data_IF_524927629530
#
_entry.id   IF_524927629530
#
_cell.length_a   1.000
_cell.length_b   1.000
_cell.length_c   1.000
_cell.angle_alpha   90.00
_cell.angle_beta   90.00
_cell.angle_gamma   90.00
#
_symmetry.space_group_name_H-M   'P 1'
#
loop_
_entity.id
_entity.type
_entity.pdbx_description
1 polymer ?
#
# COMPACT_ATOMS: atom_id res chain seq x y z
N UNK A 1 6.17 45.06 25.18
CA UNK A 1 7.02 45.30 26.30
C UNK A 1 7.85 43.71 26.69
N UNK A 2 8.50 43.59 25.90
CA UNK A 2 8.99 41.72 25.76
C UNK A 2 9.53 41.41 27.34
N UNK A 3 8.53 40.70 28.33
CA UNK A 3 8.66 40.32 29.75
C UNK A 3 9.49 38.53 29.83
N UNK A 4 10.21 38.71 30.36
CA UNK A 4 11.25 37.53 31.23
C UNK A 4 10.42 36.07 30.63
N UNK A 5 10.92 35.25 29.90
CA UNK A 5 10.43 33.95 30.05
C UNK A 5 11.37 33.09 30.03
N UNK A 6 11.15 31.96 31.07
CA UNK A 6 11.92 30.86 31.46
C UNK A 6 11.74 29.74 30.81
N UNK A 7 12.55 29.31 29.95
CA UNK A 7 12.91 28.47 28.97
C UNK A 7 13.92 26.73 29.70
N UNK A 8 13.73 26.22 29.11
CA UNK A 8 14.58 24.31 29.71
C UNK A 8 15.26 24.50 28.22
N UNK A 9 16.83 24.76 28.52
CA UNK A 9 17.63 24.33 27.67
C UNK A 9 18.19 22.71 28.00
N UNK A 10 18.75 22.13 26.82
CA UNK A 10 19.56 20.97 26.75
C UNK A 10 20.36 20.83 25.46
N UNK A 11 21.41 19.99 26.25
CA UNK A 11 22.00 19.41 24.59
C UNK A 11 21.92 18.81 23.50
N UNK A 12 22.15 18.46 22.75
CA UNK A 12 21.70 17.86 21.69
C UNK A 12 21.07 16.18 22.09
N UNK A 13 22.33 15.57 22.58
CA UNK A 13 22.22 14.34 23.83
C UNK A 13 21.39 14.58 24.64
N UNK A 14 20.34 15.45 25.14
CA UNK A 14 19.70 15.34 26.61
C UNK A 14 20.18 15.19 27.44
N UNK A 15 21.33 14.60 27.54
CA UNK A 15 22.47 14.67 28.92
C UNK A 15 22.60 15.24 30.18
N UNK A 16 22.28 16.59 29.73
CA UNK A 16 21.90 17.89 30.63
C UNK A 16 21.12 19.23 30.59
N UNK A 17 20.52 19.14 31.35
CA UNK A 17 19.41 19.72 31.31
C UNK A 17 19.46 21.24 32.15
N UNK A 18 18.99 22.58 31.91
CA UNK A 18 19.32 23.44 32.68
C UNK A 18 17.65 24.79 32.35
N UNK A 19 17.45 25.39 33.28
CA UNK A 19 16.40 26.73 33.17
C UNK A 19 16.95 27.81 32.83
N UNK A 20 16.61 28.65 32.02
CA UNK A 20 17.09 28.99 31.66
C UNK A 20 16.28 30.70 31.60
N UNK A 21 16.21 32.09 32.19
CA UNK A 21 15.52 32.99 32.26
C UNK A 21 15.99 34.00 31.05
N UNK A 22 15.38 34.02 30.03
CA UNK A 22 15.78 34.97 28.85
C UNK A 22 14.91 35.66 28.39
N UNK A 23 15.33 37.74 27.75
CA UNK A 23 14.34 37.73 27.52
C UNK A 23 14.47 38.27 25.70
N UNK A 24 15.74 37.85 25.50
CA UNK A 24 15.79 38.07 23.99
C UNK A 24 16.56 36.65 23.56
N UNK A 25 16.73 36.27 22.15
CA UNK A 25 17.66 35.35 21.59
C UNK A 25 19.03 35.22 22.43
N UNK A 26 19.37 36.73 22.14
CA UNK A 26 20.98 36.51 22.21
C UNK A 26 21.16 36.67 23.97
N UNK A 27 20.43 37.16 24.71
CA UNK A 27 20.39 36.13 26.07
C UNK A 27 20.50 34.75 26.51
N UNK A 28 19.63 34.42 25.79
CA UNK A 28 19.74 32.92 26.13
C UNK A 28 20.53 32.54 26.08
N UNK A 29 21.28 33.17 24.23
CA UNK A 29 22.81 32.38 23.91
C UNK A 29 23.72 32.51 24.78
N UNK A 30 23.91 33.64 25.39
CA UNK A 30 24.82 33.91 26.33
C UNK A 30 24.90 33.72 27.62
N UNK A 31 23.83 32.75 28.06
CA UNK A 31 23.72 32.31 29.43
C UNK A 31 23.81 31.07 28.81
N UNK A 32 23.02 30.59 27.90
CA UNK A 32 23.53 28.76 27.31
C UNK A 32 25.21 28.87 27.53
N UNK A 33 26.15 29.43 26.64
CA UNK A 33 27.07 29.45 27.17
C UNK A 33 28.29 29.83 28.39
N UNK A 34 27.69 30.20 28.98
CA UNK A 34 28.28 30.43 30.56
C UNK A 34 27.59 29.45 31.36
N UNK A 35 26.40 28.57 31.76
CA UNK A 35 25.96 27.43 32.34
C UNK A 35 26.70 26.61 31.57
N UNK A 36 26.23 26.26 30.73
CA UNK A 36 27.20 24.81 30.07
C UNK A 36 28.22 24.61 29.55
N UNK A 37 28.97 25.64 30.53
CA UNK A 37 30.60 26.07 30.35
C UNK A 37 31.07 25.83 28.29
N UNK A 38 30.40 26.60 27.64
CA UNK A 38 31.16 25.95 26.34
C UNK A 38 32.09 26.55 26.20
N UNK A 39 33.16 26.05 25.14
CA UNK A 39 34.24 26.48 24.77
C UNK A 39 33.63 27.45 23.55
N UNK A 40 32.90 28.20 23.07
CA UNK A 40 32.35 28.52 21.89
C UNK A 40 31.28 29.93 22.43
N UNK A 41 31.38 30.65 21.26
CA UNK A 41 30.63 31.99 21.33
C UNK A 41 29.42 31.70 21.04
N UNK A 42 28.70 32.68 21.37
CA UNK A 42 27.08 33.00 21.18
C UNK A 42 26.53 32.89 19.79
N UNK A 43 27.35 33.57 18.81
CA UNK A 43 27.71 33.44 17.69
C UNK A 43 27.41 31.76 16.89
N UNK A 44 27.86 31.16 17.25
CA UNK A 44 28.59 29.29 17.17
C UNK A 44 27.28 28.39 17.63
N UNK A 45 26.58 29.22 18.64
CA UNK A 45 25.08 28.20 18.98
C UNK A 45 23.48 28.37 18.26
N UNK A 46 22.98 27.56 17.97
CA UNK A 46 21.74 28.01 17.73
C UNK A 46 20.65 27.04 18.47
N UNK A 47 19.72 27.68 18.58
CA UNK A 47 18.41 26.64 18.81
C UNK A 47 17.36 25.95 18.40
N UNK A 48 16.93 24.86 18.89
CA UNK A 48 16.63 24.06 17.86
C UNK A 48 15.16 23.49 19.23
N UNK A 49 13.57 24.04 18.83
CA UNK A 49 12.64 22.59 19.51
C UNK A 49 12.29 21.36 18.54
N UNK A 50 11.49 20.65 20.06
CA UNK A 50 11.91 19.41 20.01
C UNK A 50 11.24 18.72 18.55
N UNK A 51 10.28 19.09 17.69
CA UNK A 51 9.90 18.85 16.47
C UNK A 51 11.18 19.31 15.43
N UNK A 52 11.98 19.67 15.87
CA UNK A 52 13.36 20.18 14.55
C UNK A 52 13.56 21.88 14.27
N UNK A 53 12.39 22.44 14.69
CA UNK A 53 11.96 23.96 13.85
C UNK A 53 13.03 24.82 14.65
N UNK A 54 13.93 25.54 13.97
CA UNK A 54 15.09 26.58 14.04
C UNK A 54 14.79 27.70 14.83
N UNK A 55 15.04 27.93 15.84
CA UNK A 55 14.82 29.57 16.51
C UNK A 55 15.68 30.47 15.75
N UNK A 56 15.29 30.98 14.69
CA UNK A 56 16.25 31.71 13.70
C UNK A 56 16.35 33.53 14.35
N UNK A 57 15.41 33.62 15.10
CA UNK A 57 15.27 35.19 15.08
C UNK A 57 14.26 35.71 16.22
N UNK A 58 14.67 36.49 16.72
CA UNK A 58 13.92 37.23 18.22
C UNK A 58 12.40 37.05 18.08
N UNK A 59 11.89 37.49 16.82
CA UNK A 59 10.34 37.67 16.50
C UNK A 59 9.69 36.26 17.09
N UNK A 60 10.16 34.98 16.12
CA UNK A 60 10.39 34.01 16.67
C UNK A 60 10.10 32.89 18.41
N UNK A 61 11.26 33.47 18.42
CA UNK A 61 11.75 33.48 20.15
C UNK A 61 10.91 33.87 20.90
N UNK A 62 10.00 35.32 20.66
CA UNK A 62 8.79 35.77 21.44
C UNK A 62 7.43 35.05 21.05
N UNK A 63 7.21 34.11 20.56
CA UNK A 63 6.01 33.55 20.31
C UNK A 63 6.38 32.16 21.15
N UNK A 64 7.67 31.64 21.11
CA UNK A 64 7.46 30.59 22.34
C UNK A 64 6.98 30.70 23.84
N UNK A 65 5.92 29.56 24.30
CA UNK A 65 5.50 29.87 25.33
C UNK A 65 6.75 29.57 26.95
N UNK A 66 6.20 29.88 28.00
CA UNK A 66 7.30 29.37 29.23
C UNK A 66 7.62 28.06 29.53
N UNK A 67 8.93 27.85 29.92
CA UNK A 67 8.81 26.41 30.07
C UNK A 67 9.27 25.74 28.79
N UNK A 68 9.09 26.37 27.41
CA UNK A 68 9.29 25.29 26.01
C UNK A 68 10.79 24.93 26.35
N UNK A 69 10.82 23.41 25.92
CA UNK A 69 12.41 22.88 25.66
C UNK A 69 13.30 23.42 24.26
N UNK A 70 14.30 23.75 24.69
CA UNK A 70 14.93 23.94 23.43
C UNK A 70 16.62 23.22 23.65
N UNK A 71 16.88 22.82 22.29
CA UNK A 71 18.07 22.09 22.62
C UNK A 71 19.08 23.31 21.54
N UNK A 72 19.92 23.34 22.26
CA UNK A 72 20.55 23.84 21.69
C UNK A 72 22.22 22.98 20.64
N UNK A 73 22.43 23.49 19.75
CA UNK A 73 23.52 23.38 18.80
C UNK A 73 24.46 23.45 18.02
N UNK A 74 25.75 23.49 17.79
CA UNK A 74 26.84 23.86 17.29
C UNK A 74 26.52 24.44 15.60
N UNK A 75 26.83 25.77 15.12
CA UNK A 75 26.73 25.78 13.80
C UNK A 75 26.78 24.73 12.58
N UNK A 76 25.96 24.67 11.71
CA UNK A 76 25.86 23.44 10.89
C UNK A 76 25.48 22.11 11.70
N UNK A 77 25.16 22.05 13.30
CA UNK A 77 24.44 20.84 13.78
C UNK A 77 23.20 20.57 13.69
N UNK A 78 22.66 19.41 13.80
CA UNK A 78 20.90 19.28 14.03
C UNK A 78 21.19 18.35 14.84
N UNK A 79 19.95 18.74 16.05
CA UNK A 79 19.70 17.51 17.02
C UNK A 79 18.34 16.22 16.61
N UNK A 80 18.53 15.38 16.62
CA UNK A 80 17.39 14.34 16.91
C UNK A 80 16.34 15.10 17.09
N UNK A 81 15.33 14.97 16.28
CA UNK A 81 13.44 15.45 17.12
C UNK A 81 13.24 14.11 18.01
N UNK A 82 12.67 14.16 18.66
CA UNK A 82 11.43 13.40 19.75
C UNK A 82 10.90 12.43 18.69
N UNK A 83 10.11 12.36 17.65
CA UNK A 83 9.76 11.65 16.65
C UNK A 83 11.18 10.43 15.89
N UNK A 84 12.45 10.84 15.61
CA UNK A 84 12.88 10.22 15.66
C UNK A 84 13.87 9.26 16.41
N UNK A 85 14.35 10.23 17.72
CA UNK A 85 14.56 9.27 18.80
C UNK A 85 13.85 8.06 18.91
N UNK A 86 12.19 8.47 19.32
CA UNK A 86 11.16 7.79 19.11
C UNK A 86 11.00 6.09 18.26
N UNK A 87 11.10 6.78 17.35
CA UNK A 87 11.51 6.16 15.41
C UNK A 87 12.79 5.04 16.19
N UNK A 88 14.23 5.92 16.26
CA UNK A 88 15.20 4.49 17.04
C UNK A 88 14.98 3.52 18.10
N UNK A 89 14.29 3.64 19.11
CA UNK A 89 14.10 3.21 20.11
C UNK A 89 13.04 2.20 19.42
N UNK A 90 11.66 2.39 19.06
CA UNK A 90 10.87 1.47 18.54
C UNK A 90 11.64 0.98 17.74
N UNK A 91 12.56 0.95 16.58
CA UNK A 91 13.77 -0.28 16.05
C UNK A 91 14.36 -0.99 16.79
N UNK A 92 15.11 -0.34 17.57
CA UNK A 92 16.27 -1.18 18.10
C UNK A 92 15.23 -2.04 19.10
N UNK A 93 13.88 -1.86 19.82
CA UNK A 93 13.43 -2.91 20.74
C UNK A 93 13.04 -4.06 19.72
N UNK A 94 12.47 -3.57 18.54
CA UNK A 94 11.95 -4.17 17.78
C UNK A 94 12.58 -4.98 16.54
N UNK A 95 14.02 -5.13 16.84
CA UNK A 95 14.99 -5.19 15.73
C UNK A 95 14.58 -6.65 15.29
N UNK A 96 14.60 -7.48 15.81
CA UNK A 96 14.26 -8.97 15.20
C UNK A 96 12.99 -8.98 14.53
N UNK A 97 11.85 -8.36 15.20
CA UNK A 97 10.39 -8.14 13.73
C UNK A 97 10.65 -7.65 12.87
N UNK A 98 11.42 -6.52 12.84
CA UNK A 98 11.62 -5.43 11.93
C UNK A 98 12.51 -6.35 10.68
N UNK A 99 13.81 -6.73 11.16
CA UNK A 99 14.78 -7.53 10.62
C UNK A 99 14.08 -8.47 9.94
N UNK A 100 12.50 -9.78 10.62
CA UNK A 100 12.40 -10.59 9.97
C UNK A 100 11.62 -10.01 9.02
N UNK A 101 10.79 -9.01 9.33
CA UNK A 101 9.67 -8.50 8.19
C UNK A 101 10.61 -8.14 6.93
N UNK A 102 11.43 -7.48 6.98
CA UNK A 102 12.84 -7.36 6.21
C UNK A 102 13.45 -8.18 5.69
N UNK A 103 13.74 -9.51 6.09
CA UNK A 103 14.04 -10.95 5.67
C UNK A 103 13.08 -10.92 5.02
N UNK A 104 11.99 -11.48 5.15
CA UNK A 104 10.55 -11.57 4.75
C UNK A 104 10.05 -11.36 3.58
N UNK A 105 10.22 -9.99 3.24
CA UNK A 105 9.98 -9.06 2.08
C UNK A 105 11.27 -9.40 1.14
N UNK A 106 12.68 -9.42 2.07
CA UNK A 106 13.30 -9.76 0.74
C UNK A 106 13.81 -11.13 0.22
N UNK A 107 12.93 -11.69 0.98
CA UNK A 107 12.39 -13.73 0.75
C UNK A 107 11.51 -13.61 -0.35
N UNK A 108 10.70 -12.62 -0.21
CA UNK A 108 9.36 -12.54 -1.11
C UNK A 108 9.73 -11.69 -2.62
N UNK A 109 11.63 -11.56 -2.67
CA UNK A 109 12.23 -10.70 -4.47
C UNK A 109 11.28 -11.67 -5.36
N UNK A 110 11.63 -11.14 -6.38
CA UNK A 110 11.18 -11.88 -7.99
C UNK A 110 12.27 -13.41 -8.04
N UNK A 111 13.24 -13.42 -7.84
CA UNK A 111 13.54 -14.57 -7.78
C UNK A 111 12.95 -15.73 -7.05
N UNK A 112 12.12 -15.35 -6.29
CA UNK A 112 11.74 -16.66 -5.35
C UNK A 112 10.26 -16.73 -6.17
N UNK A 113 9.21 -15.52 -6.67
CA UNK A 113 8.45 -15.78 -7.68
C UNK A 113 8.81 -16.60 -8.96
N UNK A 114 9.82 -16.26 -9.16
CA UNK A 114 10.27 -17.18 -10.66
C UNK A 114 10.14 -18.48 -10.06
N UNK A 115 10.67 -19.10 -9.18
CA UNK A 115 11.42 -20.67 -8.70
C UNK A 115 9.96 -20.91 -8.02
N UNK A 116 9.31 -20.72 -7.38
CA UNK A 116 7.53 -20.93 -6.91
C UNK A 116 6.91 -21.39 -7.99
N UNK A 117 6.59 -20.28 -9.16
CA UNK A 117 6.22 -20.58 -10.50
C UNK A 117 6.82 -21.80 -11.52
N UNK A 118 8.31 -21.88 -11.07
CA UNK A 118 9.21 -23.33 -11.57
C UNK A 118 8.87 -24.70 -11.53
N UNK A 119 8.43 -24.53 -9.75
CA UNK A 119 8.18 -25.41 -9.14
C UNK A 119 6.53 -25.67 -9.44
N UNK A 120 5.75 -24.68 -9.49
CA UNK A 120 4.38 -24.48 -9.56
C UNK A 120 4.04 -25.55 -11.24
N UNK A 121 5.55 -25.11 -12.01
CA UNK A 121 5.51 -25.41 -13.67
C UNK A 121 5.57 -27.26 -13.47
N UNK A 122 6.49 -27.92 -12.35
CA UNK A 122 7.10 -29.09 -12.24
C UNK A 122 5.75 -29.84 -11.97
N UNK A 123 5.11 -28.82 -10.61
CA UNK A 123 4.44 -29.79 -10.27
C UNK A 123 2.72 -29.86 -11.15
N UNK A 124 2.62 -28.85 -12.37
CA UNK A 124 1.42 -29.07 -13.31
C UNK A 124 1.96 -29.97 -14.09
N UNK A 125 3.00 -30.04 -14.91
CA UNK A 125 3.69 -31.09 -15.34
C UNK A 125 3.83 -32.27 -15.06
N UNK A 126 3.05 -32.84 -13.54
CA UNK A 126 2.78 -33.97 -13.33
C UNK A 126 1.04 -34.17 -13.21
N UNK A 127 0.22 -33.01 -13.69
CA UNK A 127 -0.92 -32.95 -13.62
C UNK A 127 -1.82 -32.67 -15.34
N UNK A 128 -1.00 -32.58 -15.79
CA UNK A 128 -0.70 -31.89 -17.03
C UNK A 128 -2.13 -33.34 -17.99
N UNK A 129 -2.12 -34.96 -17.10
CA UNK A 129 -3.19 -35.41 -17.86
C UNK A 129 -4.43 -35.88 -17.41
N UNK A 130 -4.49 -34.83 -16.11
CA UNK A 130 -6.26 -34.98 -15.16
C UNK A 130 -6.77 -33.74 -15.77
N UNK A 131 -6.02 -32.65 -16.41
CA UNK A 131 -6.71 -31.51 -17.30
C UNK A 131 -7.57 -31.92 -18.48
N UNK A 132 -7.19 -32.73 -18.81
CA UNK A 132 -8.26 -33.61 -20.18
C UNK A 132 -9.36 -33.81 -20.14
N UNK A 133 -9.46 -33.82 -18.95
CA UNK A 133 -10.65 -34.94 -18.01
C UNK A 133 -12.13 -33.82 -18.01
N UNK A 134 -13.01 -34.20 -18.50
CA UNK A 134 -14.34 -33.27 -18.73
C UNK A 134 -15.34 -33.68 -17.13
N UNK A 135 -15.83 -35.19 -17.32
CA UNK A 135 -16.40 -35.28 -16.21
C UNK A 135 -16.22 -35.87 -15.06
N UNK A 136 -17.26 -34.40 -13.98
CA UNK A 136 -16.83 -34.82 -12.72
C UNK A 136 -16.52 -36.26 -12.24
N UNK A 137 -16.77 -37.33 -12.77
CA UNK A 137 -16.35 -39.37 -12.69
C UNK A 137 -15.13 -39.33 -12.83
N UNK A 138 -14.93 -38.64 -13.61
CA UNK A 138 -13.44 -39.15 -14.17
C UNK A 138 -12.21 -38.34 -13.40
N UNK A 139 -12.44 -36.98 -13.01
CA UNK A 139 -11.85 -36.53 -12.54
C UNK A 139 -12.63 -35.55 -11.08
N UNK A 140 -12.95 -36.57 -9.97
CA UNK A 140 -13.70 -36.25 -8.70
C UNK A 140 -13.30 -34.68 -7.94
N UNK A 141 -11.68 -34.88 -8.03
CA UNK A 141 -10.95 -34.23 -6.75
C UNK A 141 -10.95 -32.45 -7.43
N UNK A 142 -11.07 -32.06 -8.91
CA UNK A 142 -11.48 -30.98 -9.18
C UNK A 142 -12.54 -30.43 -9.20
N UNK A 143 -13.79 -31.15 -8.61
CA UNK A 143 -15.20 -30.63 -8.29
C UNK A 143 -15.50 -30.59 -6.13
N UNK A 144 -14.12 -30.93 -5.91
CA UNK A 144 -13.55 -31.05 -4.33
C UNK A 144 -14.35 -29.66 -3.59
N UNK A 145 -14.99 -28.90 -2.64
CA UNK A 145 -15.12 -27.82 -2.10
C UNK A 145 -15.84 -26.74 -3.29
N UNK A 146 -16.02 -26.91 -4.35
CA UNK A 146 -16.84 -26.52 -5.17
C UNK A 146 -18.32 -26.42 -5.01
N UNK A 147 -19.13 -25.06 -4.61
CA UNK A 147 -20.56 -25.41 -4.35
C UNK A 147 -21.30 -25.56 -5.97
N UNK A 148 -21.70 -26.83 -6.88
CA UNK A 148 -22.15 -26.79 -7.89
C UNK A 148 -22.82 -28.48 -8.00
N UNK A 149 -23.78 -28.05 -8.81
CA UNK A 149 -24.49 -29.48 -9.84
C UNK A 149 -23.80 -29.31 -11.11
N UNK A 150 -22.70 -28.95 -11.00
CA UNK A 150 -22.29 -28.74 -12.48
C UNK A 150 -21.51 -30.48 -13.06
N UNK A 151 -22.10 -31.28 -13.79
CA UNK A 151 -21.23 -32.60 -13.85
C UNK A 151 -20.07 -32.23 -15.13
N UNK A 152 -19.56 -31.47 -15.82
CA UNK A 152 -18.28 -30.97 -16.30
C UNK A 152 -17.56 -30.25 -15.90
N UNK A 153 -16.52 -29.99 -15.98
CA UNK A 153 -15.58 -28.94 -15.73
C UNK A 153 -16.39 -27.80 -16.57
N UNK A 154 -16.23 -27.35 -17.99
CA UNK A 154 -16.54 -26.89 -18.51
C UNK A 154 -17.99 -26.46 -18.52
N UNK A 155 -19.26 -27.13 -18.26
CA UNK A 155 -20.63 -26.81 -17.93
C UNK A 155 -20.67 -25.33 -16.70
N UNK A 156 -19.60 -25.58 -15.48
CA UNK A 156 -19.32 -25.17 -14.48
C UNK A 156 -18.34 -23.71 -15.12
N UNK A 157 -17.55 -23.84 -15.81
CA UNK A 157 -16.02 -22.61 -16.38
C UNK A 157 -17.58 -22.27 -17.15
N UNK A 158 -18.55 -22.51 -18.20
CA UNK A 158 -19.48 -21.54 -18.70
C UNK A 158 -20.31 -21.53 -18.19
N UNK A 159 -20.31 -21.72 -16.84
CA UNK A 159 -21.58 -21.01 -15.56
C UNK A 159 -20.97 -19.43 -14.94
N UNK A 160 -19.27 -19.76 -14.57
CA UNK A 160 -18.13 -18.68 -14.24
C UNK A 160 -17.92 -17.44 -15.04
N UNK A 161 -18.02 -18.24 -16.24
CA UNK A 161 -18.27 -16.70 -16.94
C UNK A 161 -19.68 -16.04 -17.06
N UNK A 162 -20.44 -16.65 -17.25
CA UNK A 162 -21.87 -15.49 -17.14
C UNK A 162 -21.66 -14.78 -15.49
N UNK A 163 -21.56 -15.68 -14.60
CA UNK A 163 -21.62 -14.76 -13.40
C UNK A 163 -20.80 -13.68 -13.23
N UNK A 164 -19.93 -13.57 -13.86
CA UNK A 164 -18.89 -12.13 -13.99
C UNK A 164 -19.70 -11.75 -14.92
N UNK A 165 -20.02 -11.64 -16.30
CA UNK A 165 -21.01 -10.59 -16.65
C UNK A 165 -22.41 -10.44 -17.02
N UNK A 166 -22.71 -11.30 -15.74
CA UNK A 166 -23.70 -10.63 -14.84
C UNK A 166 -23.60 -9.52 -13.85
N UNK A 167 -22.62 -10.07 -12.95
CA UNK A 167 -21.94 -9.24 -11.93
C UNK A 167 -21.91 -7.63 -12.61
N UNK A 168 -21.12 -7.45 -13.67
CA UNK A 168 -20.70 -6.07 -14.67
C UNK A 168 -22.21 -6.07 -14.76
N UNK A 169 -23.19 -6.65 -15.50
CA UNK A 169 -24.13 -5.85 -15.85
C UNK A 169 -25.25 -5.49 -14.64
N UNK A 170 -25.30 -6.28 -13.64
CA UNK A 170 -26.11 -5.58 -11.91
C UNK A 170 -25.68 -4.55 -11.36
N UNK A 171 -24.44 -4.40 -11.23
CA UNK A 171 -23.63 -3.07 -10.56
C UNK A 171 -23.53 -2.02 -11.55
N UNK A 172 -23.08 -2.42 -13.00
CA UNK A 172 -23.62 -0.80 -13.76
C UNK A 172 -24.83 -0.43 -13.77
N UNK A 173 -25.82 -1.18 -14.13
CA UNK A 173 -27.41 -0.91 -13.88
C UNK A 173 -27.79 -0.21 -11.99
N UNK A 174 -27.59 -0.58 -11.44
CA UNK A 174 -27.61 -0.14 -10.20
C UNK A 174 -26.96 0.86 -9.60
N UNK A 175 -25.89 1.35 -9.92
CA UNK A 175 -25.46 2.87 -10.22
C UNK A 175 -25.57 3.79 -11.16
N UNK A 176 -26.11 3.55 -12.11
CA UNK A 176 -26.88 4.10 -13.77
C UNK A 176 -28.54 4.04 -12.68
N UNK A 177 -29.03 3.43 -12.38
CA UNK A 177 -29.99 4.05 -12.20
C UNK A 177 -30.29 4.75 -10.84
N UNK A 178 -29.32 4.11 -9.84
CA UNK A 178 -29.54 5.65 -8.88
C UNK A 178 -28.95 7.28 -9.10
N UNK A 179 -28.73 7.29 -9.97
CA UNK A 179 -27.79 8.62 -10.65
C UNK A 179 -29.37 9.49 -10.63
N UNK A 180 -29.87 10.23 -10.14
CA UNK A 180 -31.39 11.36 -10.42
C UNK A 180 -30.75 12.48 -11.84
N UNK A 181 -29.46 12.50 -12.25
CA UNK A 181 -29.19 13.26 -13.62
C UNK A 181 -29.09 12.88 -14.33
N UNK A 182 -29.09 11.58 -14.65
CA UNK A 182 -29.61 10.62 -15.99
C UNK A 182 -30.72 10.52 -16.27
N UNK A 183 -31.56 10.26 -17.97
CA UNK A 183 -32.71 10.08 -18.32
C UNK A 183 -33.39 8.85 -17.86
N UNK A 184 -34.05 8.87 -16.50
CA UNK A 184 -34.34 7.16 -15.97
C UNK A 184 -35.35 6.46 -17.03
N UNK A 185 -36.41 7.48 -17.60
CA UNK A 185 -37.03 6.15 -18.32
C UNK A 185 -36.12 5.67 -19.81
N UNK A 186 -35.18 6.72 -20.28
CA UNK A 186 -34.04 5.88 -21.96
C UNK A 186 -33.75 4.98 -20.87
N UNK A 187 -33.04 5.38 -19.14
CA UNK A 187 -31.65 4.63 -19.37
C UNK A 187 -32.18 3.29 -18.93
N UNK A 188 -33.93 3.13 -18.43
CA UNK A 188 -34.36 1.82 -18.02
C UNK A 188 -34.40 0.96 -19.05
N UNK A 189 -34.59 1.31 -20.50
CA UNK A 189 -34.91 1.07 -21.65
C UNK A 189 -34.04 0.02 -22.57
N UNK A 190 -32.66 1.18 -22.10
CA UNK A 190 -31.16 1.02 -22.62
C UNK A 190 -30.79 -0.32 -22.10
N UNK A 191 -30.97 -0.26 -20.75
CA UNK A 191 -30.24 -1.11 -19.34
C UNK A 191 -31.02 -3.13 -19.76
N UNK A 192 -32.51 -2.58 -19.90
CA UNK A 192 -33.39 -4.01 -20.42
C UNK A 192 -32.97 -4.29 -21.49
N UNK A 193 -32.65 -3.91 -23.17
CA UNK A 193 -32.71 -4.09 -24.12
C UNK A 193 -30.91 -4.76 -24.11
N UNK A 194 -29.84 -4.22 -23.38
CA UNK A 194 -28.81 -4.64 -22.61
C UNK A 194 -28.70 -6.15 -22.42
N UNK A 195 -29.73 -6.06 -21.13
CA UNK A 195 -29.70 -7.41 -20.93
C UNK A 195 -30.44 -8.46 -21.42
N UNK A 196 -31.49 -8.18 -22.10
CA UNK A 196 -32.14 -8.90 -23.37
C UNK A 196 -30.95 -9.29 -24.14
N UNK A 197 -30.12 -9.04 -25.24
CA UNK A 197 -29.17 -9.19 -25.75
C UNK A 197 -28.43 -10.03 -24.93
N UNK A 198 -27.66 -9.95 -23.73
CA UNK A 198 -26.81 -10.32 -22.84
C UNK A 198 -27.52 -12.03 -22.78
N UNK A 199 -28.42 -12.02 -22.51
CA UNK A 199 -29.53 -13.14 -22.64
C UNK A 199 -29.68 -14.33 -23.60
N UNK A 200 -29.83 -13.42 -24.84
CA UNK A 200 -29.53 -14.06 -26.21
C UNK A 200 -28.17 -14.84 -26.38
N UNK A 201 -26.97 -14.25 -26.09
CA UNK A 201 -25.88 -14.60 -26.36
C UNK A 201 -25.53 -15.29 -25.00
N UNK A 202 -26.37 -16.09 -24.04
CA UNK A 202 -26.00 -16.66 -22.65
C UNK A 202 -24.92 -16.14 -22.00
N UNK A 203 -24.56 -14.95 -21.88
CA UNK A 203 -23.96 -13.70 -21.04
C UNK A 203 -22.97 -14.06 -21.18
N UNK A 204 -21.99 -14.49 -22.57
CA UNK A 204 -21.01 -15.14 -23.43
C UNK A 204 -20.31 -16.11 -22.57
N UNK A 205 -21.39 -17.08 -21.80
CA UNK A 205 -20.78 -17.96 -21.31
C UNK A 205 -19.77 -19.22 -21.97
N UNK A 206 -19.42 -19.10 -22.99
CA UNK A 206 -18.92 -19.62 -23.91
C UNK A 206 -17.19 -19.41 -23.82
N UNK A 207 -16.88 -18.23 -23.50
CA UNK A 207 -15.60 -17.38 -23.13
C UNK A 207 -14.81 -18.42 -22.43
N UNK A 208 -14.83 -18.95 -21.48
CA UNK A 208 -14.63 -20.59 -20.60
C UNK A 208 -14.79 -21.64 -21.13
N UNK A 209 -15.80 -21.84 -21.81
CA UNK A 209 -15.97 -23.03 -21.91
C UNK A 209 -14.82 -23.42 -23.32
N UNK A 210 -13.57 -24.58 -23.19
CA UNK A 210 -13.57 -24.62 -24.08
C UNK A 210 -13.71 -25.68 -25.44
N UNK A 211 -15.13 -26.26 -24.97
CA UNK A 211 -16.03 -26.70 -26.24
C UNK A 211 -16.66 -25.59 -27.24
N UNK A 212 -16.52 -24.85 -26.92
CA UNK A 212 -17.13 -22.95 -27.78
C UNK A 212 -15.81 -22.59 -28.62
N UNK A 213 -15.84 -23.34 -29.81
CA UNK A 213 -14.28 -22.65 -30.28
C UNK A 213 -14.63 -21.48 -31.38
N UNK A 214 -15.89 -21.08 -31.34
CA UNK A 214 -15.77 -19.42 -31.99
C UNK A 214 -15.70 -19.00 -30.87
N UNK A 215 -15.87 -18.97 -30.13
CA UNK A 215 -15.99 -17.63 -28.67
C UNK A 215 -14.95 -17.80 -27.65
N UNK A 216 -14.35 -19.07 -27.28
CA UNK A 216 -14.07 -19.46 -26.11
C UNK A 216 -12.54 -18.38 -26.24
N UNK A 217 -11.90 -18.07 -25.28
CA UNK A 217 -10.47 -17.22 -25.12
C UNK A 217 -9.56 -18.37 -24.53
N UNK A 218 -9.48 -19.23 -24.11
CA UNK A 218 -8.86 -20.70 -24.00
C UNK A 218 -8.55 -21.34 -25.19
N UNK A 219 -7.14 -22.28 -25.25
CA UNK A 219 -7.57 -23.10 -26.30
C UNK A 219 -8.01 -24.38 -25.78
N UNK A 220 -8.08 -25.45 -26.54
CA UNK A 220 -8.59 -27.02 -26.75
C UNK A 220 -8.18 -27.32 -25.84
N UNK A 221 -7.32 -27.51 -24.34
CA UNK A 221 -6.78 -28.19 -23.22
C UNK A 221 -7.98 -27.16 -22.33
N UNK A 222 -7.60 -25.94 -22.53
CA UNK A 222 -8.52 -25.03 -21.52
C UNK A 222 -7.34 -24.18 -20.74
N UNK A 223 -6.36 -23.92 -21.81
CA UNK A 223 -4.80 -22.82 -20.73
C UNK A 223 -5.51 -21.83 -21.34
N UNK A 224 -5.23 -20.69 -20.59
CA UNK A 224 -5.88 -19.39 -20.86
C UNK A 224 -4.63 -18.64 -21.00
N UNK A 225 -3.98 -17.96 -22.18
CA UNK A 225 -2.67 -17.04 -22.39
C UNK A 225 -3.18 -15.39 -21.10
N UNK A 226 -2.62 -15.01 -20.93
CA UNK A 226 -2.59 -13.58 -20.23
C UNK A 226 -2.49 -12.77 -21.01
N UNK A 227 -3.34 -11.56 -21.37
CA UNK A 227 -3.52 -10.76 -22.22
C UNK A 227 -2.51 -9.35 -21.91
N UNK A 228 -1.99 -9.51 -20.74
CA UNK A 228 -0.90 -8.72 -20.21
C UNK A 228 -1.93 -7.47 -19.31
N UNK A 229 -1.22 -6.23 -19.06
CA UNK A 229 -1.92 -4.97 -18.43
C UNK A 229 -2.55 -4.67 -19.73
N UNK A 230 -3.60 -3.97 -18.95
CA UNK A 230 -4.77 -3.07 -19.79
C UNK A 230 -3.70 -1.66 -20.80
N UNK A 231 -2.73 -1.54 -20.33
CA UNK A 231 -1.70 -0.14 -20.65
C UNK A 231 -0.35 -1.18 -21.16
N UNK A 232 -0.39 -2.12 -22.11
CA UNK A 232 0.51 -2.90 -22.51
C UNK A 232 0.31 -4.03 -23.50
N UNK A 233 0.95 -3.69 -24.64
CA UNK A 233 0.92 -4.95 -25.55
C UNK A 233 1.14 -6.49 -25.27
N UNK A 234 1.33 -7.26 -24.09
CA UNK A 234 1.64 -8.41 -24.38
C UNK A 234 1.92 -8.30 -22.25
N UNK A 235 1.69 -9.61 -21.64
CA UNK A 235 2.02 -10.40 -20.35
C UNK A 235 3.32 -9.88 -20.37
N UNK A 236 3.84 -9.08 -19.32
CA UNK A 236 5.34 -9.17 -18.87
C UNK A 236 5.86 -10.73 -18.00
N UNK A 237 5.21 -11.29 -17.63
CA UNK A 237 5.22 -12.42 -16.98
C UNK A 237 4.69 -13.53 -17.87
N UNK A 238 4.97 -13.71 -18.90
CA UNK A 238 5.04 -14.71 -19.86
C UNK A 238 6.42 -15.64 -19.30
N UNK A 239 6.41 -16.71 -19.06
CA UNK A 239 8.01 -17.69 -19.34
C UNK A 239 8.17 -17.90 -20.57
N UNK A 240 9.46 -17.27 -20.52
CA UNK A 240 10.84 -17.39 -21.47
C UNK A 240 10.78 -18.95 -21.65
#
# INVERSE_FOLDING_TARGET
>A
MTSTKGFKVTDAERKSRVGIAAKTLDDLKKKTVDKFKLKLTPQDIFFQTQDGTLVENNDYFQTLHAQTLLIWVKNGEKAETDAEILYKTIREVNDEYLSAGEKVQEFFTEKMKSKVFKLAEVLRGIDGEKTKFSLKYDDPEWFEGLDTNAKTKEDYMFRRAQDRIRTYYYKTREELLKDPTLPQNRLRCLVSDLHDRLKLVKFNGGYFDRRDRANSICNLEGDFTCQGRWNKDKCLYSPQ
#
